data_IF_008691701992
#
_entry.id   IF_008691701992
#
_cell.length_a   1.000
_cell.length_b   1.000
_cell.length_c   1.000
_cell.angle_alpha   90.00
_cell.angle_beta   90.00
_cell.angle_gamma   90.00
#
_symmetry.space_group_name_H-M   'P 1'
#
loop_
_entity.id
_entity.type
_entity.pdbx_description
1 polymer ?
#
# COMPACT_ATOMS: atom_id res chain seq x y z
N UNK A 1 7.75 1.11 -11.15
CA UNK A 1 7.25 2.53 -10.94
C UNK A 1 8.14 3.28 -10.32
N UNK A 2 9.59 4.18 -10.03
CA UNK A 2 10.25 3.67 -8.97
C UNK A 2 9.62 4.80 -7.81
N UNK A 3 9.98 3.64 -6.66
CA UNK A 3 9.66 3.83 -5.35
C UNK A 3 10.14 5.47 -4.80
N UNK A 4 9.38 5.87 -3.86
CA UNK A 4 9.66 6.98 -3.40
C UNK A 4 10.61 7.56 -2.21
N UNK A 5 10.61 8.71 -1.46
CA UNK A 5 11.00 8.88 -0.18
C UNK A 5 10.07 8.15 0.77
N UNK A 6 8.80 8.54 -0.02
CA UNK A 6 7.71 7.95 1.60
C UNK A 6 7.61 6.23 0.97
N UNK A 7 7.43 5.73 0.33
CA UNK A 7 7.39 4.51 0.00
C UNK A 7 8.72 3.68 1.09
N UNK A 8 9.75 4.45 0.49
CA UNK A 8 11.17 3.35 1.32
C UNK A 8 11.01 3.76 2.78
N UNK A 9 9.85 4.91 3.57
CA UNK A 9 10.05 4.52 4.72
C UNK A 9 9.29 3.43 5.41
N UNK A 10 8.05 3.38 4.59
CA UNK A 10 7.17 2.28 4.45
C UNK A 10 7.97 0.69 4.31
N UNK A 11 8.95 0.33 3.39
CA UNK A 11 9.53 -0.60 3.02
C UNK A 11 10.43 -0.67 4.65
N UNK A 12 11.06 0.12 4.99
CA UNK A 12 12.04 -0.04 5.65
C UNK A 12 11.32 -0.38 7.45
N UNK A 13 10.09 0.22 7.74
CA UNK A 13 9.09 -0.18 8.29
C UNK A 13 8.58 -1.85 8.34
N UNK A 14 8.12 -1.84 7.42
CA UNK A 14 7.96 -3.55 7.04
C UNK A 14 9.40 -4.37 6.93
N UNK A 15 10.22 -4.12 6.79
CA UNK A 15 11.50 -4.93 6.67
C UNK A 15 11.94 -5.23 8.29
N UNK A 16 11.88 -3.71 9.14
CA UNK A 16 11.65 -4.12 11.23
C UNK A 16 10.64 -4.75 11.19
N UNK A 17 9.67 -5.26 11.17
CA UNK A 17 8.90 -5.72 11.41
C UNK A 17 8.95 -7.20 10.72
N UNK A 18 10.18 -7.36 9.89
CA UNK A 18 10.64 -9.06 9.73
C UNK A 18 9.75 -9.78 8.19
N UNK A 19 8.85 -8.51 8.05
CA UNK A 19 8.23 -9.13 6.40
C UNK A 19 9.15 -9.85 5.44
N UNK A 20 8.81 -10.58 4.82
CA UNK A 20 9.20 -11.10 3.37
C UNK A 20 9.80 -9.91 2.40
N UNK A 21 10.64 -9.83 1.77
CA UNK A 21 11.23 -9.39 0.35
C UNK A 21 10.09 -9.37 -0.54
N UNK A 22 9.39 -10.59 -0.72
CA UNK A 22 8.83 -10.94 -1.65
C UNK A 22 7.46 -10.11 -1.69
N UNK A 23 7.24 -10.23 -0.27
CA UNK A 23 5.64 -10.00 0.22
C UNK A 23 5.80 -8.34 0.19
N UNK A 24 6.67 -7.67 0.60
CA UNK A 24 7.11 -6.74 0.66
C UNK A 24 7.14 -5.55 -1.02
N UNK A 25 7.95 -6.16 -1.85
CA UNK A 25 7.80 -6.08 -3.15
C UNK A 25 6.51 -5.99 -4.17
N UNK A 26 5.65 -7.02 -3.25
CA UNK A 26 4.23 -7.28 -4.10
C UNK A 26 3.79 -6.01 -4.04
N UNK A 27 3.92 -5.16 -2.17
CA UNK A 27 3.36 -3.74 -1.82
C UNK A 27 3.16 -2.59 -2.72
N UNK A 28 4.80 -2.59 -3.75
CA UNK A 28 5.18 -1.95 -4.30
C UNK A 28 4.44 -2.06 -5.72
N UNK A 29 4.63 -3.20 -6.24
CA UNK A 29 4.39 -3.75 -7.39
C UNK A 29 5.94 -3.68 -8.18
N UNK A 30 7.12 -3.79 -7.08
CA UNK A 30 8.11 -3.81 -7.45
C UNK A 30 9.11 -5.42 -7.34
N UNK A 31 10.66 -5.18 -8.18
CA UNK A 31 11.37 -6.45 -7.84
C UNK A 31 11.47 -6.18 -6.12
N UNK A 32 12.19 -7.75 -5.43
CA UNK A 32 12.49 -7.94 -4.47
C UNK A 32 14.37 -7.24 -4.33
N UNK A 33 15.00 -7.72 -5.29
CA UNK A 33 16.48 -6.71 -5.56
C UNK A 33 16.10 -4.74 -5.15
N UNK A 34 15.27 -4.50 -5.63
CA UNK A 34 14.77 -3.08 -5.44
C UNK A 34 14.31 -2.79 -3.99
N UNK A 35 13.55 -3.67 -3.42
CA UNK A 35 13.76 -3.85 -1.96
C UNK A 35 15.18 -4.06 -1.42
N UNK A 36 16.09 -4.33 -1.37
CA UNK A 36 17.49 -4.63 -0.93
C UNK A 36 18.18 -3.61 -0.95
N UNK A 37 18.31 -2.73 -2.80
CA UNK A 37 18.70 -1.82 -2.36
C UNK A 37 18.23 -0.58 -1.08
N UNK A 38 16.70 -0.33 -1.20
CA UNK A 38 16.36 0.47 -0.28
C UNK A 38 16.58 0.48 1.59
N UNK A 39 16.76 -1.10 1.47
CA UNK A 39 17.74 -1.69 2.68
C UNK A 39 19.36 -1.31 2.75
N UNK A 40 20.14 -0.84 1.76
CA UNK A 40 20.66 -0.98 1.59
C UNK A 40 21.23 0.97 1.43
N UNK A 41 19.80 1.68 1.60
CA UNK A 41 20.07 3.13 1.62
C UNK A 41 20.06 3.67 -0.19
N UNK A 42 19.57 3.73 -0.67
CA UNK A 42 19.60 3.81 -1.83
C UNK A 42 18.50 5.42 -1.98
N UNK A 43 17.89 5.44 -0.82
CA UNK A 43 17.05 6.42 -0.95
C UNK A 43 17.92 7.48 0.56
N UNK A 44 18.73 7.23 0.58
CA UNK A 44 19.68 7.83 2.40
C UNK A 44 18.95 7.50 3.46
N UNK A 45 19.59 8.23 4.43
CA UNK A 45 18.98 7.72 5.58
C UNK A 45 17.69 7.98 6.46
N UNK A 46 16.16 7.05 6.10
CA UNK A 46 14.93 7.06 6.08
C UNK A 46 14.56 6.87 7.23
N UNK A 47 13.85 7.78 8.15
CA UNK A 47 13.28 6.51 9.36
C UNK A 47 12.14 6.02 8.81
N UNK A 48 12.21 4.50 9.40
CA UNK A 48 11.63 3.34 9.30
C UNK A 48 9.79 4.30 9.42
N UNK A 49 8.61 4.10 8.63
CA UNK A 49 7.67 4.28 9.34
C UNK A 49 7.08 3.44 10.46
N UNK A 50 6.23 4.00 11.48
CA UNK A 50 5.96 3.39 12.53
C UNK A 50 4.57 1.91 12.43
N UNK A 51 4.40 1.14 13.09
CA UNK A 51 3.35 0.25 12.93
C UNK A 51 2.24 0.24 12.50
N UNK A 52 1.60 1.48 12.70
CA UNK A 52 0.15 1.95 12.75
C UNK A 52 0.37 2.48 10.88
N UNK A 53 1.28 3.11 10.77
CA UNK A 53 1.36 3.43 8.67
C UNK A 53 1.63 2.02 8.33
N UNK A 54 1.81 0.88 8.91
CA UNK A 54 2.57 -0.12 8.35
C UNK A 54 1.72 -0.81 7.44
N UNK A 55 1.22 -1.51 5.84
CA UNK A 55 0.25 -2.54 5.46
C UNK A 55 0.04 -3.54 6.53
N UNK A 56 -0.67 -4.34 6.24
CA UNK A 56 -0.54 -5.24 7.40
C UNK A 56 0.16 -6.77 6.72
N UNK A 57 0.60 -7.52 7.09
CA UNK A 57 1.71 -8.37 6.97
C UNK A 57 0.93 -9.56 5.75
N UNK A 58 2.29 -10.32 5.03
CA UNK A 58 2.13 -10.64 3.86
C UNK A 58 1.79 -10.28 2.69
N UNK A 59 1.77 -10.86 1.36
CA UNK A 59 1.46 -10.33 -0.29
C UNK A 59 0.23 -9.78 -0.07
N UNK A 60 -0.47 -8.23 -0.76
CA UNK A 60 -1.24 -7.96 -1.30
C UNK A 60 -1.99 -8.98 -1.86
N UNK A 61 -2.79 -9.11 -2.06
CA UNK A 61 -3.75 -9.56 -3.25
C UNK A 61 -3.89 -8.64 -3.54
N UNK A 62 -4.02 -8.61 -5.21
CA UNK A 62 -4.19 -7.45 -6.24
C UNK A 62 -5.73 -7.17 -5.66
N UNK A 63 -6.74 -7.68 -5.67
CA UNK A 63 -7.97 -7.42 -5.11
C UNK A 63 -8.37 -6.55 -3.75
N UNK A 64 -7.74 -7.37 -2.97
CA UNK A 64 -7.50 -6.56 -1.33
C UNK A 64 -6.37 -5.18 -1.31
N UNK A 65 -5.46 -5.20 -2.09
CA UNK A 65 -5.47 -3.71 -2.26
C UNK A 65 -5.83 -2.47 -2.53
N UNK A 66 -6.99 -2.82 -3.93
CA UNK A 66 -7.23 -2.17 -4.21
C UNK A 66 -8.81 -2.13 -3.66
N UNK A 67 -9.48 -2.91 -3.38
CA UNK A 67 -10.33 -2.40 -2.28
C UNK A 67 -10.14 -1.48 -1.01
N UNK A 68 -8.37 -1.95 -0.54
CA UNK A 68 -8.39 -1.16 0.46
C UNK A 68 -8.17 0.56 0.11
N UNK A 69 -7.70 0.99 -1.49
CA UNK A 69 -7.79 2.03 -1.39
C UNK A 69 -9.10 2.85 -1.76
N UNK A 70 -9.87 1.87 -2.28
CA UNK A 70 -11.59 2.84 -2.62
C UNK A 70 -12.02 3.05 -0.92
N UNK A 71 -11.76 2.04 0.37
CA UNK A 71 -12.35 2.21 1.26
C UNK A 71 -11.86 3.13 1.66
N UNK A 72 -9.92 3.52 1.89
CA UNK A 72 -9.36 4.63 2.20
C UNK A 72 -10.02 6.09 1.72
N UNK A 73 -10.23 5.80 0.38
CA UNK A 73 -11.33 6.51 -0.45
C UNK A 73 -12.36 7.22 0.07
N UNK A 74 -13.24 6.42 0.36
CA UNK A 74 -14.39 6.83 1.03
C UNK A 74 -14.37 7.48 2.80
N UNK A 75 -14.02 6.64 3.51
CA UNK A 75 -13.28 7.35 4.91
C UNK A 75 -12.61 8.91 4.86
N UNK A 76 -12.32 9.11 3.57
CA UNK A 76 -12.06 10.27 3.74
C UNK A 76 -13.09 11.30 3.12
N UNK A 77 -13.73 10.54 2.04
CA UNK A 77 -15.07 11.44 1.57
C UNK A 77 -16.24 11.95 3.35
N UNK A 78 -16.35 10.66 3.71
CA UNK A 78 -17.11 10.78 5.43
C UNK A 78 -16.41 11.59 5.91
N UNK A 79 -15.04 11.83 6.15
CA UNK A 79 -14.59 12.80 6.95
C UNK A 79 -14.63 14.45 6.38
N UNK A 80 -15.25 14.80 5.16
CA UNK A 80 -15.45 15.50 4.75
C UNK A 80 -16.96 15.74 4.24
N UNK A 81 -17.83 14.86 5.04
CA UNK A 81 -19.00 15.21 4.89
C UNK A 81 -19.96 15.14 3.43
N UNK A 82 -19.04 14.27 2.39
CA UNK A 82 -19.52 14.13 1.22
C UNK A 82 -19.65 12.61 1.32
N UNK A 83 -21.08 12.25 1.23
CA UNK A 83 -21.41 11.28 1.57
C UNK A 83 -21.90 10.45 0.30
N UNK A 84 -22.02 10.98 -0.81
CA UNK A 84 -22.39 10.47 -2.12
C UNK A 84 -21.07 10.33 -2.70
N UNK A 85 -19.70 10.87 -2.90
CA UNK A 85 -18.61 10.54 -2.90
C UNK A 85 -18.09 9.19 -2.27
N UNK A 86 -18.21 9.54 -0.67
CA UNK A 86 -18.28 7.61 -0.60
C UNK A 86 -19.42 7.06 -1.11
N UNK A 87 -20.33 7.12 -1.04
CA UNK A 87 -20.92 6.07 -1.77
C UNK A 87 -20.13 5.12 -3.25
N UNK A 88 -20.27 6.37 -4.09
CA UNK A 88 -19.14 6.31 -5.36
C UNK A 88 -18.03 5.60 -5.10
N UNK A 89 -17.55 6.10 -4.03
CA UNK A 89 -15.91 5.25 -3.76
C UNK A 89 -15.84 3.81 -3.33
N UNK A 90 -16.97 3.72 -2.62
CA UNK A 90 -16.84 2.29 -2.10
C UNK A 90 -17.72 1.25 -3.72
N UNK A 91 -19.34 1.74 -4.03
CA UNK A 91 -19.62 1.20 -5.43
C UNK A 91 -18.65 0.89 -6.48
N UNK A 92 -17.67 1.87 -6.71
CA UNK A 92 -16.76 1.64 -7.96
C UNK A 92 -15.63 0.60 -7.24
N UNK A 93 -14.96 0.22 -6.01
CA UNK A 93 -14.29 -0.55 -5.26
C UNK A 93 -15.28 -2.17 -5.40
N UNK A 94 -16.41 -2.00 -4.79
CA UNK A 94 -16.96 -3.40 -5.23
C UNK A 94 -16.89 -4.02 -6.68
N UNK A 95 -17.76 -3.10 -7.64
CA UNK A 95 -17.37 -3.39 -9.02
C UNK A 95 -15.94 -3.94 -9.48
N UNK A 96 -15.06 -3.23 -9.03
CA UNK A 96 -13.58 -3.38 -9.59
C UNK A 96 -13.60 -4.99 -8.86
N UNK A 97 -13.76 -5.19 -7.52
CA UNK A 97 -13.77 -6.41 -6.65
C UNK A 97 -14.34 -7.31 -7.26
N UNK A 98 -15.42 -7.56 -7.92
CA UNK A 98 -16.07 -8.27 -8.40
C UNK A 98 -15.73 -8.61 -10.52
N UNK A 99 -15.06 -8.03 -10.68
CA UNK A 99 -14.64 -8.21 -11.91
C UNK A 99 -13.78 -9.05 -12.04
N UNK A 100 -13.71 -9.87 -13.11
CA UNK A 100 -12.57 -10.82 -13.78
C UNK A 100 -11.44 -9.53 -13.90
N UNK A 101 -9.86 -10.51 -13.27
CA UNK A 101 -8.54 -9.55 -13.70
C UNK A 101 -8.05 -9.51 -15.20
N UNK A 102 -8.57 -9.13 -15.89
CA UNK A 102 -7.40 -9.11 -17.29
C UNK A 102 -6.01 -8.35 -16.65
#
# INVERSE_FOLDING_TARGET
>A
MALTNADAKIVLGMVARGDSRHHIAAWFGENQARIAEVEQGSHGQQTPAPPEDLPPKGPPGLKGRRMRAFAAKALKALEEDDLEAARQALEAGLARFDSNEA
#
